data_IF_923549350422
#
_entry.id   IF_923549350422
#
_cell.length_a   1.000
_cell.length_b   1.000
_cell.length_c   1.000
_cell.angle_alpha   90.00
_cell.angle_beta   90.00
_cell.angle_gamma   90.00
#
_symmetry.space_group_name_H-M   'P 1'
#
loop_
_entity.id
_entity.type
_entity.pdbx_description
1 polymer ?
#
# COMPACT_ATOMS: atom_id res chain seq x y z
N UNK A 1 -2.19 -13.46 5.64
CA UNK A 1 -1.29 -12.20 5.30
C UNK A 1 -1.04 -11.64 6.28
N UNK A 2 0.16 -11.19 7.13
CA UNK A 2 0.28 -9.98 8.23
C UNK A 2 1.19 -9.11 7.23
N UNK A 3 1.03 -7.83 8.30
CA UNK A 3 1.45 -6.49 8.14
C UNK A 3 2.51 -6.74 7.17
N UNK A 4 3.87 -6.79 7.93
CA UNK A 4 5.37 -7.19 7.01
C UNK A 4 5.17 -7.43 5.76
N UNK A 5 4.42 -8.78 5.37
CA UNK A 5 4.04 -9.58 4.15
C UNK A 5 3.48 -8.32 2.80
N UNK A 6 2.58 -7.88 3.54
CA UNK A 6 1.47 -7.52 2.66
C UNK A 6 2.43 -5.64 1.88
N UNK A 7 3.04 -4.85 3.62
CA UNK A 7 3.13 -4.19 3.09
C UNK A 7 4.66 -3.96 2.28
N UNK A 8 5.85 -4.95 2.12
CA UNK A 8 6.84 -5.36 1.45
C UNK A 8 6.52 -5.92 0.19
N UNK A 9 5.36 -6.58 -0.30
CA UNK A 9 4.63 -7.17 -1.41
C UNK A 9 4.64 -5.86 -2.20
N UNK A 10 3.64 -5.05 -1.78
CA UNK A 10 3.16 -3.61 -1.92
C UNK A 10 4.24 -2.76 -2.25
N UNK A 11 5.16 -2.53 -1.50
CA UNK A 11 6.52 -1.56 -2.00
C UNK A 11 7.05 -2.53 -3.20
N UNK A 12 7.44 -3.48 -3.26
CA UNK A 12 7.64 -3.81 -4.22
C UNK A 12 7.49 -3.81 -5.37
N UNK A 13 5.68 -4.05 -5.34
CA UNK A 13 5.17 -4.15 -6.68
C UNK A 13 5.02 -2.53 -6.97
N UNK A 14 5.24 -1.53 -6.18
CA UNK A 14 5.34 0.22 -6.46
C UNK A 14 6.30 0.30 -7.29
N UNK A 15 7.93 -0.58 -6.79
CA UNK A 15 9.41 -0.32 -7.09
C UNK A 15 8.83 -0.96 -9.05
N UNK A 16 8.46 -1.90 -8.91
CA UNK A 16 7.91 -2.56 -10.43
C UNK A 16 7.33 -1.98 -11.39
N UNK A 17 6.05 -1.76 -10.85
CA UNK A 17 5.09 -1.15 -11.80
C UNK A 17 4.55 0.23 -11.24
N UNK A 18 4.37 0.93 -13.00
CA UNK A 18 3.39 2.01 -12.86
C UNK A 18 2.03 2.29 -12.05
N UNK A 19 2.34 2.26 -10.87
CA UNK A 19 1.01 2.45 -9.80
C UNK A 19 0.71 3.81 -9.95
N UNK A 20 -0.64 3.74 -10.90
CA UNK A 20 -1.70 5.45 -11.16
C UNK A 20 -2.76 5.70 -10.33
N UNK A 21 -3.29 5.00 -9.34
CA UNK A 21 -4.07 4.60 -8.21
C UNK A 21 -4.61 3.35 -7.43
N UNK A 22 -4.60 3.54 -6.77
CA UNK A 22 -5.09 2.47 -5.23
C UNK A 22 -6.52 3.10 -4.65
N UNK A 23 -7.16 1.91 -4.72
CA UNK A 23 -8.55 1.42 -4.11
C UNK A 23 -7.99 0.42 -2.66
N UNK A 24 -8.74 0.94 -1.39
CA UNK A 24 -8.99 -0.05 -0.40
C UNK A 24 -10.33 0.06 -0.24
N UNK A 25 -10.80 -1.14 -0.07
CA UNK A 25 -12.30 -1.56 -0.34
C UNK A 25 -12.40 -2.60 0.99
N UNK A 26 -13.30 -2.93 1.58
CA UNK A 26 -14.10 -4.14 2.39
C UNK A 26 -13.39 -3.62 4.30
N UNK A 27 -13.51 -1.99 4.31
CA UNK A 27 -13.46 -2.05 5.53
C UNK A 27 -14.80 -1.99 6.22
N UNK A 28 -14.36 -3.38 7.35
CA UNK A 28 -15.73 -3.13 7.97
C UNK A 28 -15.77 -2.99 9.63
N UNK A 29 -15.78 -1.71 9.96
CA UNK A 29 -15.77 -1.47 10.98
C UNK A 29 -16.29 -2.26 12.25
N UNK A 30 -15.78 -2.15 13.35
CA UNK A 30 -16.80 -3.06 14.85
C UNK A 30 -16.94 -1.73 16.17
N UNK A 31 -18.03 -1.54 16.26
CA UNK A 31 -18.24 -0.68 16.99
C UNK A 31 -17.51 0.00 18.20
N UNK A 32 -16.76 -1.56 18.85
CA UNK A 32 -16.19 -1.16 19.82
C UNK A 32 -15.05 -1.28 19.60
N UNK A 33 -14.44 -1.14 18.57
CA UNK A 33 -13.09 -1.00 17.99
C UNK A 33 -12.50 -0.73 16.80
N UNK A 34 -11.54 0.57 17.21
CA UNK A 34 -11.39 1.39 15.44
C UNK A 34 -10.12 0.84 15.36
N UNK A 35 -9.87 -0.56 15.50
CA UNK A 35 -8.32 -1.26 14.96
C UNK A 35 -8.05 -1.49 13.11
N UNK A 36 -9.50 -1.57 12.75
CA UNK A 36 -9.50 -1.79 11.25
C UNK A 36 -9.46 -0.88 10.21
N UNK A 37 -10.19 0.14 11.16
CA UNK A 37 -10.10 1.85 10.44
C UNK A 37 -8.86 2.43 10.97
N UNK A 38 -7.95 1.97 11.69
CA UNK A 38 -6.57 2.74 11.93
C UNK A 38 -6.06 1.84 10.95
N UNK A 39 -5.98 0.83 10.97
CA UNK A 39 -5.11 -0.78 9.82
C UNK A 39 -5.60 0.16 8.40
N UNK A 40 -6.69 -0.10 8.04
CA UNK A 40 -6.62 0.90 6.89
C UNK A 40 -5.97 2.08 6.58
N UNK A 41 -6.21 3.23 7.62
CA UNK A 41 -5.55 4.41 7.35
C UNK A 41 -4.13 4.82 7.25
N UNK A 42 -3.01 3.53 8.16
CA UNK A 42 -2.14 3.51 8.29
C UNK A 42 -1.68 2.76 6.90
N UNK A 43 -2.60 1.59 5.92
CA UNK A 43 -1.95 1.29 4.82
C UNK A 43 -2.16 2.25 3.98
N UNK A 44 -3.35 2.89 3.57
CA UNK A 44 -3.30 4.20 2.63
C UNK A 44 -2.13 5.21 2.91
N UNK A 45 -1.83 5.36 3.95
CA UNK A 45 -0.84 6.11 4.37
C UNK A 45 0.79 5.61 3.66
N UNK A 46 0.49 4.21 3.80
CA UNK A 46 2.59 3.70 3.42
C UNK A 46 2.05 3.71 1.53
N UNK A 47 1.05 3.48 1.09
CA UNK A 47 0.46 3.32 -0.31
C UNK A 47 0.72 4.64 -0.71
N UNK A 48 0.39 5.78 -0.31
CA UNK A 48 0.93 7.26 -0.65
C UNK A 48 2.59 7.46 -0.86
N UNK A 49 3.10 6.74 0.35
CA UNK A 49 4.13 7.16 0.80
C UNK A 49 5.37 6.01 -0.49
N UNK A 50 4.64 5.08 -0.52
CA UNK A 50 5.43 4.33 -1.52
C UNK A 50 5.08 5.08 -3.00
N UNK A 51 3.79 5.37 -3.49
CA UNK A 51 3.89 6.11 -4.69
C UNK A 51 4.69 7.60 -5.03
N UNK A 52 4.78 8.52 -3.39
CA UNK A 52 5.61 9.32 -3.77
C UNK A 52 7.14 9.17 -3.96
N UNK A 53 7.69 8.16 -3.31
CA UNK A 53 9.22 7.61 -3.24
C UNK A 53 9.32 7.13 -4.30
N UNK A 54 8.74 6.40 -5.22
CA UNK A 54 8.98 5.78 -6.86
C UNK A 54 8.68 6.40 -7.59
N UNK A 55 8.10 7.98 -7.80
CA UNK A 55 7.98 8.93 -8.67
C UNK A 55 8.96 9.09 -9.08
N UNK A 56 9.56 9.55 -10.17
CA UNK A 56 10.97 9.61 -10.73
C UNK A 56 11.76 8.73 -10.76
N UNK A 57 11.78 7.76 -10.32
CA UNK A 57 12.44 6.63 -10.57
C UNK A 57 12.80 5.45 -11.99
N UNK A 58 13.75 5.53 -12.44
CA UNK A 58 13.85 4.84 -13.69
C UNK A 58 13.29 3.64 -13.19
N UNK A 59 12.31 3.08 -13.80
CA UNK A 59 12.04 1.12 -13.24
C UNK A 59 13.13 0.03 -13.65
N UNK A 60 13.43 -0.37 -13.11
CA UNK A 60 14.02 -1.21 -13.90
C UNK A 60 13.77 -2.41 -14.42
N UNK A 61 14.00 -2.55 -16.32
CA UNK A 61 13.51 -3.48 -17.20
C UNK A 61 14.30 -4.74 -16.73
N UNK A 62 13.10 -5.64 -16.23
CA UNK A 62 13.47 -6.58 -16.03
C UNK A 62 12.97 -7.53 -17.62
N UNK A 63 13.79 -7.80 -18.51
CA UNK A 63 13.96 -8.52 -19.63
C UNK A 63 13.41 -9.85 -19.23
#
# INVERSE_FOLDING_TARGET
LNWYSLTTFVRKLFARFEVIGCDVMELSPLNDSVVSEFTAAKLVYKLIGYHAFNQGKPKEIQG
#
